data_IF_831438061738
#
_entry.id   IF_831438061738
#
_cell.length_a   1.000
_cell.length_b   1.000
_cell.length_c   1.000
_cell.angle_alpha   90.00
_cell.angle_beta   90.00
_cell.angle_gamma   90.00
#
_symmetry.space_group_name_H-M   'P 1'
#
loop_
_entity.id
_entity.type
_entity.pdbx_description
1 polymer ?
#
# COMPACT_ATOMS: atom_id res chain seq x y z
N UNK A 1 1.04 -23.36 6.57
CA UNK A 1 0.23 -23.03 5.27
C UNK A 1 0.83 -22.65 4.04
N UNK A 2 0.89 -23.98 2.96
CA UNK A 2 1.65 -23.37 2.31
C UNK A 2 1.05 -22.39 1.01
N UNK A 3 1.62 -21.24 0.60
CA UNK A 3 1.44 -20.31 -0.25
C UNK A 3 1.04 -20.72 -2.20
N UNK A 4 -0.26 -20.24 -2.01
CA UNK A 4 -0.46 -20.34 -3.27
C UNK A 4 0.31 -20.20 -4.44
N UNK A 5 1.46 -19.02 -3.91
CA UNK A 5 1.68 -18.05 -4.98
C UNK A 5 2.96 -18.74 -4.92
N UNK A 6 3.81 -18.30 -5.68
CA UNK A 6 5.90 -18.15 -5.85
C UNK A 6 6.15 -16.69 -6.43
N UNK A 7 6.93 -16.09 -5.68
CA UNK A 7 7.52 -14.96 -6.22
C UNK A 7 8.88 -15.02 -7.53
N UNK A 8 8.82 -15.13 -8.75
CA UNK A 8 9.53 -15.75 -9.74
C UNK A 8 10.35 -13.86 -10.34
N UNK A 9 11.95 -14.56 -10.57
CA UNK A 9 12.92 -13.42 -11.08
C UNK A 9 12.22 -13.17 -12.80
N UNK A 10 11.29 -12.32 -13.31
CA UNK A 10 11.44 -12.19 -14.85
C UNK A 10 11.90 -12.82 -15.79
N UNK A 11 13.33 -12.56 -14.91
CA UNK A 11 14.57 -13.43 -15.84
C UNK A 11 14.27 -14.93 -16.81
N UNK A 12 13.23 -15.58 -15.81
CA UNK A 12 13.17 -16.59 -16.06
C UNK A 12 11.42 -17.47 -16.38
N UNK A 13 11.08 -16.07 -16.96
CA UNK A 13 9.57 -15.92 -17.30
C UNK A 13 9.97 -15.87 -18.95
N UNK A 14 9.14 -16.09 -19.75
CA UNK A 14 8.90 -15.65 -21.29
C UNK A 14 8.39 -14.40 -21.10
N UNK A 15 8.96 -13.72 -22.18
CA UNK A 15 8.53 -12.34 -22.00
C UNK A 15 7.16 -11.94 -22.08
N UNK A 16 6.01 -12.69 -22.89
CA UNK A 16 4.83 -12.45 -22.74
C UNK A 16 4.02 -12.86 -21.30
N UNK A 17 4.68 -12.90 -20.43
CA UNK A 17 4.12 -12.46 -19.27
C UNK A 17 3.73 -11.11 -18.65
N UNK A 18 4.92 -10.79 -19.04
CA UNK A 18 5.20 -9.19 -18.42
C UNK A 18 3.74 -8.47 -19.29
N UNK A 19 3.98 -8.83 -20.80
CA UNK A 19 2.73 -8.01 -21.89
C UNK A 19 1.48 -8.20 -21.19
N UNK A 20 1.10 -9.46 -20.49
CA UNK A 20 -0.44 -9.67 -20.36
C UNK A 20 0.17 -8.98 -19.05
N UNK A 21 0.73 -8.42 -17.96
CA UNK A 21 0.08 -7.53 -16.97
C UNK A 21 0.39 -5.93 -17.73
N UNK A 22 1.02 -5.51 -18.74
CA UNK A 22 1.08 -4.67 -19.34
C UNK A 22 -0.11 -4.80 -20.17
N UNK A 23 -0.97 -5.20 -20.66
CA UNK A 23 -2.48 -5.50 -21.33
C UNK A 23 -3.01 -4.92 -20.04
N UNK A 24 -3.10 -5.74 -19.07
CA UNK A 24 -4.42 -5.93 -18.02
C UNK A 24 -4.46 -3.75 -17.50
N UNK A 25 -3.37 -3.41 -17.59
CA UNK A 25 -3.22 -1.98 -16.67
C UNK A 25 -3.70 -0.90 -17.85
N UNK A 26 -3.75 -1.30 -19.40
CA UNK A 26 -3.55 -0.71 -20.32
C UNK A 26 -5.44 -0.45 -20.25
N UNK A 27 -5.88 -1.95 -19.97
CA UNK A 27 -7.18 -1.92 -19.83
C UNK A 27 -8.18 -0.95 -18.58
N UNK A 28 -7.16 -1.36 -17.36
CA UNK A 28 -7.91 -0.90 -16.32
C UNK A 28 -7.30 0.86 -15.98
N UNK A 29 -6.51 1.28 -16.48
CA UNK A 29 -6.16 2.67 -16.80
C UNK A 29 -6.71 3.64 -17.87
N UNK A 30 -8.01 2.95 -18.67
CA UNK A 30 -8.49 3.33 -19.91
C UNK A 30 -7.81 4.02 -21.09
N UNK A 31 -6.90 3.64 -21.24
CA UNK A 31 -5.65 3.23 -22.03
C UNK A 31 -5.84 2.31 -23.67
N UNK A 32 -6.97 1.60 -23.22
CA UNK A 32 -7.50 0.49 -24.50
C UNK A 32 -8.95 -0.07 -24.01
N UNK A 33 -9.14 0.11 -25.27
CA UNK A 33 -11.29 -0.20 -24.93
C UNK A 33 -11.66 -1.43 -24.73
N UNK A 34 -10.82 -1.98 -25.42
CA UNK A 34 -10.82 -3.59 -24.90
C UNK A 34 -9.97 -4.24 -25.16
N UNK A 35 -10.08 -5.85 -24.85
CA UNK A 35 -9.15 -7.11 -24.80
C UNK A 35 -8.13 -6.60 -26.20
N UNK A 36 -8.84 -6.84 -27.62
CA UNK A 36 -8.40 -6.50 -28.47
C UNK A 36 -7.38 -5.73 -29.09
N UNK A 37 -7.90 -4.47 -28.64
CA UNK A 37 -6.81 -3.09 -28.82
C UNK A 37 -5.70 -3.53 -27.30
N UNK A 38 -5.90 -3.97 -26.27
CA UNK A 38 -5.15 -4.00 -25.57
C UNK A 38 -3.89 -4.58 -25.83
N UNK A 39 -4.17 -5.89 -26.08
CA UNK A 39 -3.00 -7.19 -26.73
C UNK A 39 -2.41 -6.76 -27.63
N UNK A 40 -3.14 -6.17 -28.94
CA UNK A 40 -2.46 -5.73 -29.80
C UNK A 40 -1.47 -4.87 -29.75
N UNK A 41 -1.62 -3.50 -28.82
CA UNK A 41 -0.66 -2.39 -28.34
C UNK A 41 0.88 -3.25 -27.73
N UNK A 42 0.45 -4.33 -27.17
CA UNK A 42 1.54 -4.63 -26.13
C UNK A 42 2.22 -6.07 -27.40
N UNK A 43 1.81 -6.13 -28.52
CA UNK A 43 1.99 -7.33 -29.25
C UNK A 43 1.61 -9.05 -29.20
N UNK A 44 0.57 -9.49 -28.01
CA UNK A 44 0.56 -10.66 -27.60
C UNK A 44 -1.05 -11.03 -28.42
N UNK A 45 -1.37 -12.54 -28.30
CA UNK A 45 -2.94 -12.82 -28.87
C UNK A 45 -3.62 -12.55 -27.92
N UNK A 46 -4.84 -12.68 -28.15
CA UNK A 46 -5.89 -12.55 -26.94
C UNK A 46 -5.68 -14.15 -26.36
N UNK A 47 -5.98 -15.03 -27.13
CA UNK A 47 -5.54 -16.36 -26.34
C UNK A 47 -4.74 -16.55 -25.37
N UNK A 48 -3.64 -15.94 -25.68
CA UNK A 48 -2.78 -15.49 -24.30
C UNK A 48 -3.04 -15.05 -23.02
N UNK A 49 -3.83 -13.71 -23.76
CA UNK A 49 -4.16 -12.50 -22.83
C UNK A 49 -5.22 -13.65 -22.01
N UNK A 50 -6.11 -14.00 -22.38
CA UNK A 50 -7.04 -14.86 -21.74
C UNK A 50 -6.48 -15.96 -21.04
N UNK A 51 -5.17 -16.99 -21.16
CA UNK A 51 -5.43 -17.77 -20.13
C UNK A 51 -4.28 -17.87 -18.90
N UNK A 52 -3.70 -16.38 -19.14
CA UNK A 52 -2.63 -16.06 -17.95
C UNK A 52 -3.07 -14.85 -17.41
N UNK A 53 -4.14 -13.76 -17.87
CA UNK A 53 -5.27 -12.63 -17.15
C UNK A 53 -4.98 -12.88 -15.46
N UNK A 54 -5.27 -13.91 -15.28
CA UNK A 54 -5.85 -14.20 -13.65
C UNK A 54 -4.44 -14.66 -13.09
N UNK A 55 -3.58 -15.53 -13.76
CA UNK A 55 -2.25 -15.79 -13.15
C UNK A 55 -1.38 -15.60 -13.02
N UNK A 56 -0.91 -14.05 -13.12
CA UNK A 56 0.10 -13.16 -13.49
C UNK A 56 0.00 -12.07 -13.21
N UNK A 57 0.36 -11.07 -11.81
CA UNK A 57 0.02 -9.65 -11.72
C UNK A 57 1.45 -9.57 -11.34
N UNK A 58 1.23 -7.94 -11.32
CA UNK A 58 2.38 -7.66 -10.77
C UNK A 58 2.41 -7.45 -9.36
N UNK A 59 4.11 -7.05 -8.73
CA UNK A 59 4.06 -6.92 -7.54
C UNK A 59 3.36 -6.03 -6.70
N UNK A 60 3.29 -4.71 -7.50
CA UNK A 60 2.89 -3.85 -6.70
C UNK A 60 1.08 -3.62 -7.09
N UNK A 61 0.51 -4.64 -7.41
CA UNK A 61 -1.37 -4.84 -7.54
C UNK A 61 -1.08 -5.80 -6.33
N UNK A 62 -0.58 -6.14 -6.08
CA UNK A 62 -0.56 -7.54 -5.25
C UNK A 62 -0.35 -6.68 -3.83
N UNK A 63 -1.38 -6.32 -3.15
CA UNK A 63 -0.77 -5.81 -1.45
C UNK A 63 0.29 -6.79 -0.85
N UNK A 64 1.52 -6.95 -1.18
CA UNK A 64 2.63 -7.41 -0.36
C UNK A 64 3.66 -6.42 -0.06
N UNK A 65 3.19 -4.91 0.00
CA UNK A 65 3.85 -3.77 0.48
C UNK A 65 3.80 -3.87 2.21
N UNK A 66 4.97 -3.79 2.88
CA UNK A 66 4.78 -4.09 4.34
C UNK A 66 4.11 -3.11 5.12
N UNK A 67 3.06 -3.76 6.24
CA UNK A 67 2.45 -2.92 6.61
C UNK A 67 2.91 -2.49 7.78
N UNK A 68 2.75 -1.10 9.19
CA UNK A 68 3.10 -0.87 10.02
C UNK A 68 1.47 -0.80 10.91
N UNK A 69 1.66 -0.62 12.11
CA UNK A 69 0.24 -0.44 12.24
C UNK A 69 0.66 0.03 13.88
N UNK A 70 0.28 1.45 13.97
CA UNK A 70 0.78 2.55 14.94
C UNK A 70 -0.38 2.67 15.59
N UNK A 71 -0.72 2.64 17.14
CA UNK A 71 -0.94 2.90 17.94
C UNK A 71 -0.74 4.59 18.74
N UNK A 72 -1.38 5.18 18.99
CA UNK A 72 -1.14 6.62 19.77
C UNK A 72 -2.56 6.93 20.56
N UNK A 73 -2.27 7.93 21.60
CA UNK A 73 -3.00 8.69 21.96
C UNK A 73 -2.99 9.98 21.95
N UNK A 74 -4.05 10.67 21.81
CA UNK A 74 -4.46 12.11 21.37
C UNK A 74 -5.22 13.14 22.25
N UNK A 75 -4.79 14.41 22.30
CA UNK A 75 -5.86 15.27 23.79
C UNK A 75 -6.68 15.54 21.99
N UNK A 76 -7.73 15.88 23.26
CA UNK A 76 -9.05 16.00 21.79
C UNK A 76 -9.09 17.50 21.56
N UNK A 77 -8.26 17.84 21.01
CA UNK A 77 -7.90 19.31 20.16
C UNK A 77 -8.86 18.99 18.61
N UNK A 78 -8.85 20.15 18.22
CA UNK A 78 -9.08 20.17 17.11
C UNK A 78 -7.51 20.33 16.17
N UNK A 79 -6.82 19.96 14.91
CA UNK A 79 -6.18 19.37 14.08
C UNK A 79 -4.96 18.64 14.50
N UNK A 80 -5.11 18.00 15.92
CA UNK A 80 -3.82 17.33 15.88
C UNK A 80 -3.78 16.27 15.19
N UNK A 81 -4.96 15.27 14.90
CA UNK A 81 -5.24 14.18 13.87
C UNK A 81 -4.75 14.95 12.46
N UNK A 82 -4.96 15.93 12.20
CA UNK A 82 -4.44 16.06 10.90
C UNK A 82 -3.18 16.31 10.81
N UNK A 83 -2.30 17.11 11.72
CA UNK A 83 -0.96 17.29 12.02
C UNK A 83 -0.05 15.45 11.56
N UNK A 84 -0.73 14.70 12.39
CA UNK A 84 0.08 13.21 12.48
C UNK A 84 -0.42 12.91 11.09
N UNK A 85 -1.31 13.09 9.92
CA UNK A 85 -1.66 12.66 9.03
C UNK A 85 -0.58 13.24 7.52
N UNK A 86 -0.42 14.50 8.05
CA UNK A 86 0.42 15.26 6.95
C UNK A 86 1.95 14.83 7.24
N UNK A 87 2.57 14.55 8.53
CA UNK A 87 3.74 14.12 9.14
C UNK A 87 3.92 13.08 8.19
N UNK A 88 2.79 11.85 8.49
CA UNK A 88 2.97 10.30 7.48
C UNK A 88 2.77 10.55 6.43
N UNK A 89 1.90 11.52 5.96
CA UNK A 89 2.49 11.95 3.47
C UNK A 89 3.85 13.32 3.42
N UNK A 90 4.27 13.23 4.16
CA UNK A 90 5.59 13.85 4.67
C UNK A 90 6.77 12.43 4.07
N UNK A 91 6.32 11.47 4.41
CA UNK A 91 7.45 10.39 4.30
C UNK A 91 6.72 9.69 3.23
N UNK A 92 5.95 9.72 2.57
CA UNK A 92 5.23 8.93 0.91
C UNK A 92 4.33 7.58 2.10
N UNK A 93 4.38 7.52 3.04
CA UNK A 93 3.54 6.64 3.22
C UNK A 93 2.12 6.74 3.21
N UNK A 94 1.09 5.63 2.97
CA UNK A 94 -0.01 5.53 2.68
C UNK A 94 -0.83 5.17 3.91
N UNK A 95 -1.84 5.57 4.06
CA UNK A 95 -2.48 5.41 5.50
C UNK A 95 -3.42 4.61 4.90
N UNK A 96 -4.08 3.34 5.33
CA UNK A 96 -5.10 2.91 4.61
C UNK A 96 -5.96 2.12 5.89
N UNK A 97 -6.12 2.42 7.35
CA UNK A 97 -7.07 2.69 7.77
C UNK A 97 -6.43 4.19 9.26
N UNK A 98 -7.70 4.41 9.61
CA UNK A 98 -7.46 4.66 10.99
C UNK A 98 -8.70 4.63 11.60
N UNK A 99 -8.58 4.21 12.83
CA UNK A 99 -9.71 3.82 13.88
C UNK A 99 -9.35 4.64 14.81
N UNK A 100 -10.59 5.49 15.45
CA UNK A 100 -10.26 6.39 16.56
C UNK A 100 -11.56 6.38 17.60
N UNK A 101 -10.92 6.15 18.45
CA UNK A 101 -12.55 5.21 19.65
C UNK A 101 -12.99 6.99 20.30
N UNK A 102 -14.11 7.07 20.98
CA UNK A 102 -14.46 8.14 21.91
C UNK A 102 -13.76 8.50 23.01
N UNK A 103 -13.66 9.93 22.65
CA UNK A 103 -12.46 10.52 23.85
C UNK A 103 -13.03 9.76 25.58
N UNK A 104 -11.92 9.66 26.15
CA UNK A 104 -12.42 9.17 27.29
C UNK A 104 -11.26 10.04 28.47
N UNK A 105 -12.02 10.89 29.25
CA UNK A 105 -10.78 12.06 29.95
C UNK A 105 -10.46 13.22 28.88
N UNK A 106 -10.95 13.23 28.18
CA UNK A 106 -10.51 14.38 26.84
C UNK A 106 -9.35 13.65 26.07
N UNK A 107 -9.14 12.27 26.04
CA UNK A 107 -7.89 11.91 25.52
C UNK A 107 -9.01 10.25 24.37
N UNK A 108 -8.40 10.14 23.30
CA UNK A 108 -8.50 9.02 21.91
C UNK A 108 -7.38 8.33 21.96
N UNK A 109 -7.77 7.31 21.87
CA UNK A 109 -6.44 6.13 21.29
C UNK A 109 -6.88 5.98 19.75
N UNK A 110 -5.67 6.11 19.15
CA UNK A 110 -5.96 6.39 17.82
C UNK A 110 -4.94 5.57 17.23
N UNK A 111 -5.36 4.09 16.01
CA UNK A 111 -4.46 3.19 15.63
C UNK A 111 -4.53 3.86 14.44
N UNK A 112 -3.48 3.68 13.98
CA UNK A 112 -3.47 3.62 12.02
C UNK A 112 -2.45 2.53 11.60
N UNK A 113 -2.95 2.17 10.20
CA UNK A 113 -2.45 1.18 9.60
C UNK A 113 -2.19 1.66 8.19
N UNK A 114 -0.33 1.66 8.01
CA UNK A 114 0.08 2.53 7.07
C UNK A 114 0.64 1.36 6.23
N UNK A 115 0.81 1.44 4.82
CA UNK A 115 1.52 0.95 3.89
C UNK A 115 2.79 1.77 3.56
N UNK A 116 4.43 0.64 4.26
CA UNK A 116 5.32 1.55 3.95
C UNK A 116 6.16 1.56 2.20
N UNK A 117 6.68 2.15 2.16
CA UNK A 117 7.22 2.11 1.10
C UNK A 117 8.53 0.91 0.83
N UNK A 118 9.30 0.97 -0.36
CA UNK A 118 10.28 0.21 0.03
C UNK A 118 11.23 0.24 0.85
N UNK A 119 11.37 1.48 1.12
CA UNK A 119 12.51 2.00 2.40
C UNK A 119 11.36 2.16 3.85
N UNK A 120 11.48 1.11 4.58
CA UNK A 120 10.77 0.70 5.54
C UNK A 120 12.29 1.43 6.93
N UNK A 121 13.34 2.18 6.36
CA UNK A 121 14.39 2.53 7.52
C UNK A 121 13.64 3.69 8.10
N UNK A 122 13.06 4.59 7.01
CA UNK A 122 12.73 5.91 7.97
C UNK A 122 11.30 5.52 8.84
N UNK A 123 10.98 4.78 8.88
CA UNK A 123 9.71 4.81 10.11
C UNK A 123 10.37 5.18 11.05
N UNK A 124 11.45 5.19 11.66
CA UNK A 124 11.99 5.17 13.11
C UNK A 124 11.91 6.77 12.94
N UNK A 125 12.17 6.89 12.18
CA UNK A 125 12.38 8.54 12.40
C UNK A 125 10.76 9.64 12.09
N UNK A 126 9.81 8.78 11.47
CA UNK A 126 9.09 9.05 11.08
C UNK A 126 8.09 9.23 12.87
N UNK A 127 8.26 8.18 13.36
CA UNK A 127 7.59 7.89 14.69
C UNK A 127 8.28 8.81 15.90
N UNK A 128 9.60 9.05 15.99
CA UNK A 128 10.15 10.29 16.11
C UNK A 128 9.36 11.28 16.17
N UNK A 129 9.37 11.90 14.66
CA UNK A 129 8.69 13.15 14.39
C UNK A 129 7.41 12.95 14.96
N UNK A 130 6.45 11.58 14.73
CA UNK A 130 5.15 12.24 15.64
C UNK A 130 5.17 12.29 17.26
N UNK A 131 6.16 11.62 17.87
CA UNK A 131 5.93 11.57 19.15
C UNK A 131 6.63 12.92 19.93
N UNK A 132 6.88 13.76 18.81
CA UNK A 132 7.50 15.18 18.92
C UNK A 132 6.13 16.11 18.94
N UNK A 133 4.98 16.21 18.76
CA UNK A 133 3.81 16.26 18.49
C UNK A 133 3.20 17.03 20.15
N UNK A 134 2.97 18.29 19.99
CA UNK A 134 2.38 18.50 21.53
C UNK A 134 0.63 17.71 21.56
N UNK A 135 0.35 17.56 22.70
CA UNK A 135 -1.12 16.38 22.48
C UNK A 135 -0.93 15.05 22.30
N UNK A 136 0.14 14.36 21.90
CA UNK A 136 0.25 13.17 21.62
C UNK A 136 1.23 12.31 22.45
N UNK A 137 0.39 11.04 22.99
CA UNK A 137 1.36 10.38 24.31
C UNK A 137 1.27 9.11 23.55
N UNK A 138 2.15 8.38 23.85
CA UNK A 138 2.30 6.78 24.24
C UNK A 138 2.01 6.30 22.65
N UNK A 139 2.99 7.00 21.52
CA UNK A 139 2.91 6.43 20.10
C UNK A 139 4.11 5.02 20.56
N UNK A 140 3.59 4.34 19.46
CA UNK A 140 4.20 3.08 19.89
C UNK A 140 3.70 2.58 18.73
N UNK A 141 4.85 1.88 18.07
CA UNK A 141 4.27 0.52 17.17
C UNK A 141 4.02 -1.07 17.45
N UNK A 142 2.49 -1.03 17.14
CA UNK A 142 2.29 -2.65 17.28
C UNK A 142 2.28 -4.12 16.68
N UNK A 143 2.96 -3.61 15.44
CA UNK A 143 3.47 -4.63 14.88
C UNK A 143 3.65 -3.97 13.39
N UNK A 144 4.48 -5.22 12.65
CA UNK A 144 4.92 -4.74 11.26
C UNK A 144 4.77 -6.05 10.64
N UNK A 145 4.91 -6.48 9.03
CA UNK A 145 4.46 -7.25 8.48
C UNK A 145 5.49 -7.41 7.07
#
# INVERSE_FOLDING_TARGET
MQSKYLIVDKALLPPYFEKVVQARELLDDGQARDVSEAVKMVGISRSTYYKYKDLVRNISTVSMGRHAIISMMISHKVGILSTVIGVISGYDYSVWTITQNPPVDAKANVVITLELGEDAAILDDMIREISNIPGLSKVQLLGMD
#
